data_IF_088333785522
#
_entry.id   IF_088333785522
#
_cell.length_a   1.000
_cell.length_b   1.000
_cell.length_c   1.000
_cell.angle_alpha   90.00
_cell.angle_beta   90.00
_cell.angle_gamma   90.00
#
_symmetry.space_group_name_H-M   'P 1'
#
loop_
_entity.id
_entity.type
_entity.pdbx_description
1 polymer ?
#
# COMPACT_ATOMS: atom_id res chain seq x y z
N UNK A 1 63.78 -12.29 -15.78
CA UNK A 1 64.99 -12.79 -16.23
C UNK A 1 65.01 -14.14 -15.56
N UNK A 2 65.11 -15.14 -16.52
CA UNK A 2 65.66 -16.64 -15.58
C UNK A 2 66.19 -17.03 -15.05
N UNK A 3 66.68 -17.92 -13.77
CA UNK A 3 67.69 -18.58 -13.93
C UNK A 3 67.63 -18.86 -11.86
N UNK A 4 67.92 -20.14 -11.61
CA UNK A 4 68.06 -21.68 -11.80
C UNK A 4 67.82 -22.43 -11.32
N UNK A 5 67.02 -23.94 -10.34
CA UNK A 5 67.26 -24.66 -9.86
C UNK A 5 66.15 -26.12 -10.02
N UNK A 6 66.71 -26.26 -10.62
CA UNK A 6 66.89 -27.68 -11.08
C UNK A 6 68.28 -28.76 -10.18
N UNK A 7 67.78 -29.55 -8.76
CA UNK A 7 68.45 -30.95 -8.50
C UNK A 7 67.91 -31.64 -7.44
N UNK A 8 67.20 -32.92 -8.40
CA UNK A 8 66.72 -34.07 -8.12
C UNK A 8 67.34 -34.68 -6.27
N UNK A 9 65.97 -35.46 -5.86
CA UNK A 9 66.56 -36.39 -5.54
C UNK A 9 65.25 -37.97 -5.42
N UNK A 10 65.49 -38.52 -6.40
CA UNK A 10 65.25 -40.32 -6.71
C UNK A 10 64.92 -40.99 -5.35
N UNK A 11 63.92 -42.01 -5.64
CA UNK A 11 63.11 -42.92 -4.46
C UNK A 11 62.48 -43.00 -4.20
N UNK A 12 61.64 -44.20 -5.42
CA UNK A 12 60.96 -45.13 -4.38
C UNK A 12 59.50 -44.96 -3.85
N UNK A 13 58.68 -45.30 -4.79
CA UNK A 13 57.19 -46.48 -4.01
C UNK A 13 56.08 -45.70 -5.56
N UNK A 14 55.76 -46.70 -6.52
CA UNK A 14 54.99 -46.21 -7.48
C UNK A 14 53.68 -46.91 -6.30
N UNK A 15 53.30 -45.48 -5.75
CA UNK A 15 51.86 -45.90 -5.13
C UNK A 15 50.65 -45.18 -5.93
N UNK A 16 49.39 -45.22 -6.00
CA UNK A 16 47.82 -44.79 -7.34
C UNK A 16 47.96 -43.47 -6.50
N UNK A 17 48.77 -42.71 -6.24
CA UNK A 17 48.99 -41.02 -6.23
C UNK A 17 47.98 -40.52 -6.87
N UNK A 18 47.67 -40.19 -8.28
CA UNK A 18 46.69 -39.88 -9.28
C UNK A 18 45.45 -40.33 -8.85
N UNK A 19 45.12 -41.39 -8.46
CA UNK A 19 43.80 -42.11 -8.30
C UNK A 19 43.63 -41.76 -6.86
N UNK A 20 43.76 -41.40 -5.68
CA UNK A 20 43.93 -41.14 -4.67
C UNK A 20 43.96 -39.65 -4.50
N UNK A 21 44.15 -38.66 -5.52
CA UNK A 21 44.10 -37.49 -5.34
C UNK A 21 43.19 -36.77 -6.19
N UNK A 22 42.63 -37.74 -7.31
CA UNK A 22 41.80 -37.67 -7.78
C UNK A 22 39.90 -37.90 -6.88
N UNK A 23 40.59 -39.05 -6.50
CA UNK A 23 39.33 -39.39 -5.01
C UNK A 23 38.79 -38.27 -4.01
N UNK A 24 40.35 -37.67 -3.85
CA UNK A 24 40.33 -36.84 -3.03
C UNK A 24 39.58 -35.49 -3.34
N UNK A 25 39.94 -35.11 -4.39
CA UNK A 25 38.98 -34.13 -5.25
C UNK A 25 37.58 -34.66 -5.46
N UNK A 26 37.49 -35.26 -6.04
CA UNK A 26 35.70 -35.55 -5.92
C UNK A 26 35.07 -35.53 -5.10
N UNK A 27 35.47 -35.95 -3.75
CA UNK A 27 34.89 -35.76 -2.67
C UNK A 27 34.18 -34.73 -2.13
N UNK A 28 35.64 -33.54 -2.15
CA UNK A 28 35.82 -32.45 -1.64
C UNK A 28 34.52 -31.15 -2.39
N UNK A 29 34.63 -31.65 -3.92
CA UNK A 29 33.62 -31.02 -4.84
C UNK A 29 32.27 -31.56 -4.26
N UNK A 30 31.98 -32.73 -4.32
CA UNK A 30 30.57 -33.27 -3.72
C UNK A 30 30.17 -32.92 -2.34
N UNK A 31 31.40 -32.60 -1.52
CA UNK A 31 31.24 -32.00 0.05
C UNK A 31 30.75 -30.09 -0.61
N UNK A 32 31.20 -29.44 -1.40
CA UNK A 32 31.05 -28.49 -1.58
C UNK A 32 29.60 -28.08 -2.26
N UNK A 33 29.20 -29.25 -3.13
CA UNK A 33 28.40 -29.03 -4.03
C UNK A 33 26.67 -29.28 -2.98
N UNK A 34 26.94 -30.15 -1.78
CA UNK A 34 26.50 -30.50 -1.05
C UNK A 34 25.91 -29.17 0.18
N UNK A 35 26.73 -28.23 0.37
CA UNK A 35 26.95 -27.54 1.08
C UNK A 35 26.41 -26.52 0.49
N UNK A 36 26.60 -26.31 -0.68
CA UNK A 36 25.67 -24.83 -1.88
C UNK A 36 24.63 -25.49 -1.95
N UNK A 37 23.89 -26.73 -2.16
CA UNK A 37 22.62 -27.51 -2.41
C UNK A 37 22.04 -26.72 -0.90
N UNK A 38 22.73 -26.87 0.29
CA UNK A 38 22.27 -26.89 1.34
C UNK A 38 21.79 -25.38 1.81
N UNK A 39 22.58 -24.48 1.45
CA UNK A 39 22.61 -23.21 1.46
C UNK A 39 21.44 -22.12 0.51
N UNK A 40 21.65 -23.20 -0.57
CA UNK A 40 20.17 -22.73 -1.80
C UNK A 40 18.96 -23.48 -0.87
N UNK A 41 18.97 -24.46 -0.42
CA UNK A 41 17.80 -24.85 0.34
C UNK A 41 17.65 -23.76 1.61
N UNK A 42 18.36 -23.48 2.06
CA UNK A 42 17.94 -22.56 3.18
C UNK A 42 17.60 -21.30 2.34
N UNK A 43 17.72 -21.04 1.77
CA UNK A 43 17.25 -19.05 0.69
C UNK A 43 16.04 -19.54 0.02
N UNK A 44 16.14 -20.76 -0.78
CA UNK A 44 14.79 -20.84 -1.39
C UNK A 44 13.45 -20.83 -0.98
N UNK A 45 12.89 -21.52 0.20
CA UNK A 45 11.94 -21.52 1.31
C UNK A 45 11.21 -20.43 1.12
N UNK A 46 11.92 -18.94 1.54
CA UNK A 46 11.49 -18.23 2.27
C UNK A 46 10.75 -17.23 0.83
N UNK A 47 11.40 -17.56 -0.50
CA UNK A 47 10.75 -16.44 -1.53
C UNK A 47 9.12 -17.00 -2.31
N UNK A 48 9.38 -18.65 -1.81
CA UNK A 48 7.81 -19.28 -2.34
C UNK A 48 6.90 -18.80 -1.11
N UNK A 49 7.27 -18.27 -0.11
CA UNK A 49 6.57 -18.42 1.24
C UNK A 49 5.42 -16.52 1.04
N UNK A 50 7.50 -15.88 0.87
CA UNK A 50 6.90 -15.00 0.04
C UNK A 50 5.99 -14.19 -0.52
N UNK A 51 6.17 -14.85 -2.17
CA UNK A 51 5.13 -15.05 -2.79
C UNK A 51 3.55 -15.81 -2.59
N UNK A 52 3.70 -16.51 -2.18
CA UNK A 52 2.30 -16.96 -1.00
C UNK A 52 1.67 -15.51 -0.64
N UNK A 53 2.33 -15.26 0.63
CA UNK A 53 2.00 -14.46 1.42
C UNK A 53 1.19 -13.01 0.35
N UNK A 54 2.40 -12.50 -0.73
CA UNK A 54 1.43 -11.44 -1.95
C UNK A 54 0.07 -11.77 -2.24
N UNK A 55 0.41 -13.10 -2.67
CA UNK A 55 -1.15 -13.54 -3.01
C UNK A 55 -2.04 -13.43 -2.50
N UNK A 56 -2.25 -13.75 -0.86
CA UNK A 56 -2.80 -13.47 -0.05
C UNK A 56 -3.77 -11.85 -0.01
N UNK A 57 -2.43 -11.20 0.61
CA UNK A 57 -2.82 -9.47 0.33
C UNK A 57 -3.47 -8.81 -0.71
N UNK A 58 -3.30 -9.61 -2.14
CA UNK A 58 -3.92 -9.29 -3.36
C UNK A 58 -5.19 -9.74 -2.93
N UNK A 59 -5.45 -10.70 -2.58
CA UNK A 59 -7.35 -11.82 -2.10
C UNK A 59 -7.99 -10.43 -0.88
N UNK A 60 -7.30 -10.52 0.08
CA UNK A 60 -7.98 -9.35 1.18
C UNK A 60 -8.38 -8.11 0.48
N UNK A 61 -7.18 -8.07 -0.13
CA UNK A 61 -7.38 -6.44 -0.74
C UNK A 61 -8.59 -6.45 -1.84
N UNK A 62 -9.22 -7.37 -2.72
CA UNK A 62 -10.23 -7.59 -2.78
C UNK A 62 -11.59 -7.32 -2.27
N UNK A 63 -11.23 -8.46 -1.37
CA UNK A 63 -12.05 -8.72 -0.13
C UNK A 63 -12.58 -7.52 0.67
N UNK A 64 -11.60 -6.23 1.08
CA UNK A 64 -11.96 -5.17 1.52
C UNK A 64 -12.74 -4.11 0.46
N UNK A 65 -12.01 -4.39 -0.87
CA UNK A 65 -12.97 -3.26 -2.00
C UNK A 65 -14.30 -3.52 -2.17
N UNK A 66 -14.36 -5.17 -2.10
CA UNK A 66 -16.18 -6.18 -2.33
C UNK A 66 -16.96 -5.44 -1.52
N UNK A 67 -16.42 -5.51 0.18
CA UNK A 67 -17.09 -5.39 1.38
C UNK A 67 -17.33 -4.11 1.82
N UNK A 68 -16.12 -3.06 1.51
CA UNK A 68 -16.52 -1.28 1.47
C UNK A 68 -17.41 -0.69 0.22
N UNK A 69 -17.60 -1.36 -1.24
CA UNK A 69 -18.46 -0.99 -1.92
C UNK A 69 -20.13 -1.53 -1.39
N UNK A 70 -20.20 -2.81 -0.87
CA UNK A 70 -21.11 -3.45 -0.59
C UNK A 70 -21.75 -2.05 0.74
N UNK A 71 -20.86 -1.77 1.68
CA UNK A 71 -21.09 -0.83 3.00
C UNK A 71 -21.46 0.50 2.37
N UNK A 72 -20.93 0.73 1.25
CA UNK A 72 -21.22 2.38 0.80
C UNK A 72 -23.09 1.88 0.03
N UNK A 73 -23.30 0.75 -0.52
CA UNK A 73 -24.51 0.98 -1.29
C UNK A 73 -25.36 0.88 0.36
N UNK A 74 -25.16 0.29 0.80
CA UNK A 74 -26.38 0.13 2.20
C UNK A 74 -25.97 0.99 2.73
N UNK A 75 -25.45 1.87 2.81
CA UNK A 75 -25.48 3.51 3.23
C UNK A 75 -26.31 4.39 2.62
N UNK A 76 -26.51 4.24 1.02
CA UNK A 76 -27.12 5.08 0.69
C UNK A 76 -28.64 4.61 0.47
N UNK A 77 -28.76 3.20 0.42
CA UNK A 77 -30.24 2.50 0.74
C UNK A 77 -30.85 3.17 1.84
N UNK A 78 -30.02 2.96 3.51
CA UNK A 78 -29.98 3.54 4.48
C UNK A 78 -31.07 4.89 4.69
N UNK A 79 -30.20 5.73 3.60
CA UNK A 79 -30.26 6.89 3.77
C UNK A 79 -31.59 7.41 2.75
N UNK A 80 -31.44 6.68 2.13
CA UNK A 80 -32.81 6.97 0.74
C UNK A 80 -34.42 6.56 1.75
N UNK A 81 -34.43 4.99 2.50
CA UNK A 81 -35.20 5.00 3.55
C UNK A 81 -35.41 5.92 4.42
N UNK A 82 -34.86 6.94 4.96
CA UNK A 82 -34.89 7.76 6.15
C UNK A 82 -35.26 8.68 5.27
N UNK A 83 -35.04 9.31 4.35
CA UNK A 83 -35.70 10.37 3.43
C UNK A 83 -36.99 10.42 3.19
N UNK A 84 -37.40 8.74 2.63
CA UNK A 84 -38.69 8.45 2.37
C UNK A 84 -39.55 8.26 3.37
N UNK A 85 -39.06 7.92 4.49
CA UNK A 85 -40.01 7.82 6.19
C UNK A 85 -40.18 9.69 6.59
N UNK A 86 -39.07 10.07 6.40
CA UNK A 86 -39.41 11.28 6.59
C UNK A 86 -40.74 12.17 5.33
N UNK A 87 -40.39 11.88 4.23
CA UNK A 87 -41.50 12.25 3.20
C UNK A 87 -42.94 11.53 3.75
N UNK A 88 -42.89 10.67 4.09
CA UNK A 88 -43.93 9.61 4.54
C UNK A 88 -44.74 10.74 5.99
N UNK A 89 -43.69 10.94 7.12
CA UNK A 89 -44.13 11.30 8.01
C UNK A 89 -44.83 13.14 7.93
N UNK A 90 -44.10 13.39 7.32
CA UNK A 90 -44.53 15.27 6.43
C UNK A 90 -45.59 14.84 5.80
N UNK A 91 -46.10 13.80 5.07
CA UNK A 91 -47.13 13.79 4.19
C UNK A 91 -48.48 13.32 5.32
N UNK A 92 -48.30 12.57 6.35
CA UNK A 92 -49.11 12.07 7.30
C UNK A 92 -49.71 13.35 7.94
N UNK A 93 -48.29 14.20 8.51
CA UNK A 93 -49.01 15.48 9.11
C UNK A 93 -49.83 16.19 8.80
N UNK A 94 -49.92 16.48 7.13
CA UNK A 94 -50.51 17.86 6.72
C UNK A 94 -51.84 16.84 5.60
N UNK A 95 -52.20 15.80 6.20
CA UNK A 95 -52.99 14.93 5.81
C UNK A 95 -54.39 15.20 6.86
N UNK A 96 -55.30 16.29 6.26
CA UNK A 96 -56.47 16.11 7.41
C UNK A 96 -57.95 15.15 6.64
N UNK A 97 -58.79 14.46 7.32
CA UNK A 97 -59.72 14.06 6.71
C UNK A 97 -60.00 13.12 6.40
N UNK A 98 -59.07 12.07 5.83
CA UNK A 98 -59.16 10.72 4.80
C UNK A 98 -58.46 9.82 5.80
N UNK A 99 -59.14 9.10 6.85
CA UNK A 99 -59.07 7.79 7.48
C UNK A 99 -58.08 6.43 6.51
N UNK A 100 -58.83 6.49 5.13
CA UNK A 100 -58.49 5.30 4.34
C UNK A 100 -57.14 5.48 4.37
N UNK A 101 -56.61 6.75 3.56
CA UNK A 101 -55.26 7.50 3.09
C UNK A 101 -54.45 7.46 4.52
N UNK A 102 -54.68 7.77 5.92
CA UNK A 102 -53.93 7.78 6.78
C UNK A 102 -53.45 6.13 6.90
N UNK A 103 -54.61 5.22 7.00
CA UNK A 103 -54.31 3.91 7.33
C UNK A 103 -53.16 3.45 6.04
N UNK A 104 -53.51 3.79 5.11
CA UNK A 104 -52.48 3.86 3.94
C UNK A 104 -51.26 4.02 3.91
N UNK A 105 -50.84 5.18 4.39
CA UNK A 105 -49.26 5.81 5.08
C UNK A 105 -48.87 5.13 5.72
N UNK A 106 -49.82 5.04 6.62
CA UNK A 106 -49.07 3.76 8.19
C UNK A 106 -48.64 2.64 7.66
N UNK A 107 -49.51 1.55 6.53
CA UNK A 107 -48.88 0.33 6.41
C UNK A 107 -47.88 0.76 5.59
N UNK A 108 -47.14 1.67 4.74
CA UNK A 108 -45.98 2.38 3.81
C UNK A 108 -44.90 2.52 4.61
N UNK A 109 -45.02 2.98 6.01
CA UNK A 109 -44.61 3.65 6.54
C UNK A 109 -43.88 2.21 7.44
N UNK A 110 -44.62 1.57 8.36
CA UNK A 110 -44.30 0.27 8.43
C UNK A 110 -43.52 -0.33 7.89
N UNK A 111 -43.76 -0.76 6.75
CA UNK A 111 -42.85 -1.19 5.61
C UNK A 111 -41.58 -0.90 5.28
N UNK A 112 -41.05 0.10 5.56
CA UNK A 112 -40.25 1.25 5.26
C UNK A 112 -39.09 1.38 6.57
N UNK A 113 -39.83 1.20 7.49
CA UNK A 113 -38.85 0.81 9.08
C UNK A 113 -38.76 -0.26 9.21
N UNK A 114 -39.31 -1.41 8.92
CA UNK A 114 -38.96 -3.31 8.56
C UNK A 114 -38.06 -2.85 7.76
N UNK A 115 -38.22 -2.46 6.89
CA UNK A 115 -36.36 -2.27 5.57
C UNK A 115 -35.62 -1.77 5.71
N UNK A 116 -35.78 -0.70 6.90
CA UNK A 116 -34.67 -0.08 7.25
C UNK A 116 -33.74 -0.92 8.38
N UNK A 117 -34.83 -1.43 9.19
CA UNK A 117 -33.98 -2.17 10.13
C UNK A 117 -33.55 -3.44 10.10
N UNK A 118 -33.53 -4.10 8.96
CA UNK A 118 -33.19 -5.36 7.74
C UNK A 118 -31.55 -4.44 7.34
N UNK A 119 -31.84 -3.15 6.49
CA UNK A 119 -30.98 -2.41 6.13
C UNK A 119 -29.36 -2.31 7.11
N UNK A 120 -29.82 -1.99 8.11
CA UNK A 120 -29.19 -1.73 9.61
C UNK A 120 -28.65 -2.84 10.05
N UNK A 121 -29.17 -4.06 10.06
CA UNK A 121 -28.82 -5.55 10.58
C UNK A 121 -27.80 -5.72 9.56
N UNK A 122 -27.92 -5.97 8.03
CA UNK A 122 -26.93 -6.29 6.93
C UNK A 122 -25.57 -4.98 7.19
N UNK A 123 -26.00 -4.02 7.76
CA UNK A 123 -24.91 -3.18 7.63
C UNK A 123 -24.04 -3.25 8.98
N UNK A 124 -24.39 -3.78 10.12
CA UNK A 124 -23.83 -4.17 11.16
C UNK A 124 -23.16 -5.49 11.01
N UNK A 125 -24.14 -6.10 10.07
CA UNK A 125 -23.40 -7.75 9.75
C UNK A 125 -21.57 -7.54 9.10
N UNK A 126 -22.09 -6.60 7.61
CA UNK A 126 -21.31 -6.33 6.53
C UNK A 126 -19.90 -5.68 7.34
N UNK A 127 -20.63 -4.47 8.57
CA UNK A 127 -18.84 -3.51 8.99
C UNK A 127 -18.28 -4.40 9.58
N UNK A 128 -18.87 -5.72 10.69
CA UNK A 128 -18.17 -6.34 11.32
C UNK A 128 -17.17 -7.48 10.11
N UNK A 129 -17.95 -8.28 9.26
CA UNK A 129 -16.80 -8.84 8.51
C UNK A 129 -15.80 -8.13 8.19
N UNK A 130 -16.03 -6.84 7.47
CA UNK A 130 -14.82 -5.40 7.18
C UNK A 130 -13.64 -5.51 8.13
N UNK A 131 -14.09 -5.43 9.46
CA UNK A 131 -13.51 -5.44 10.78
C UNK A 131 -12.48 -6.98 10.56
N UNK A 132 -13.24 -8.36 10.59
CA UNK A 132 -12.72 -9.31 10.44
C UNK A 132 -11.23 -8.84 9.50
N UNK A 133 -11.57 -8.93 8.32
CA UNK A 133 -10.99 -8.79 7.29
C UNK A 133 -9.51 -7.71 6.97
N UNK A 134 -9.80 -6.82 7.59
CA UNK A 134 -8.61 -5.79 8.20
C UNK A 134 -7.88 -6.13 8.98
N UNK A 135 -8.60 -7.00 9.94
CA UNK A 135 -7.75 -7.46 10.78
C UNK A 135 -6.43 -8.34 10.66
N UNK A 136 -7.36 -9.77 9.85
CA UNK A 136 -6.38 -10.32 8.65
C UNK A 136 -5.32 -9.72 7.86
N UNK A 137 -5.75 -8.84 7.16
CA UNK A 137 -4.99 -8.38 6.55
C UNK A 137 -3.50 -7.39 7.18
N UNK A 138 -3.87 -6.63 8.41
CA UNK A 138 -2.66 -6.56 9.65
C UNK A 138 -1.77 -7.64 9.65
N UNK A 139 -2.56 -9.17 10.59
CA UNK A 139 -1.72 -10.07 10.79
C UNK A 139 -0.84 -10.42 9.42
N UNK A 140 -1.29 -10.45 8.13
CA UNK A 140 -0.50 -10.87 6.91
C UNK A 140 0.53 -9.65 6.84
N UNK A 141 0.56 -8.22 6.89
CA UNK A 141 1.66 -7.62 6.81
C UNK A 141 2.39 -8.03 7.78
N UNK A 142 2.25 -8.09 9.05
CA UNK A 142 2.67 -8.16 9.89
C UNK A 142 4.11 -9.96 9.69
N UNK A 143 3.28 -10.39 9.64
CA UNK A 143 4.06 -12.26 9.11
C UNK A 143 4.49 -11.54 7.64
N UNK A 144 4.46 -10.59 6.70
CA UNK A 144 5.72 -10.16 6.08
C UNK A 144 6.60 -9.40 6.00
N UNK A 145 6.34 -8.67 7.04
CA UNK A 145 7.70 -7.97 7.87
C UNK A 145 8.54 -9.02 8.49
N UNK A 146 8.43 -10.31 8.92
CA UNK A 146 9.04 -10.98 9.72
C UNK A 146 10.37 -12.17 8.86
N UNK A 147 9.28 -12.32 7.62
CA UNK A 147 9.49 -12.85 6.57
C UNK A 147 10.80 -12.18 5.74
N UNK A 148 10.38 -10.40 5.70
CA UNK A 148 11.47 -9.53 5.00
C UNK A 148 12.54 -9.90 5.95
N UNK A 149 12.19 -9.69 7.38
CA UNK A 149 13.71 -9.85 7.73
C UNK A 149 14.35 -10.88 7.76
N UNK A 150 13.49 -12.47 7.82
CA UNK A 150 14.37 -13.50 7.72
C UNK A 150 14.87 -13.69 6.64
N UNK A 151 15.00 -13.12 5.52
CA UNK A 151 14.95 -12.84 4.31
C UNK A 151 16.46 -12.00 4.23
N UNK A 152 16.67 -10.96 4.89
CA UNK A 152 17.64 -10.08 4.96
C UNK A 152 19.05 -10.89 5.85
N UNK A 153 18.31 -11.13 6.81
CA UNK A 153 18.86 -11.87 7.68
C UNK A 153 19.94 -13.57 6.93
N UNK A 154 18.77 -14.17 6.60
CA UNK A 154 19.45 -14.84 6.00
C UNK A 154 20.44 -14.78 4.65
N UNK A 155 20.23 -13.81 3.67
CA UNK A 155 21.34 -13.09 3.16
C UNK A 155 23.06 -12.46 3.61
N UNK A 156 22.37 -11.96 4.86
CA UNK A 156 23.46 -10.98 5.61
C UNK A 156 24.80 -12.81 6.35
N UNK A 157 24.10 -13.76 6.64
CA UNK A 157 24.84 -14.82 7.11
C UNK A 157 25.39 -15.96 5.66
N UNK A 158 24.88 -15.97 4.59
CA UNK A 158 24.81 -16.92 3.54
C UNK A 158 26.38 -16.23 2.53
N UNK A 159 27.18 -15.62 3.28
CA UNK A 159 28.09 -15.00 2.10
C UNK A 159 29.76 -15.81 2.60
N UNK A 160 30.27 -16.25 2.02
CA UNK A 160 31.55 -16.86 2.03
C UNK A 160 32.16 -16.35 0.96
N UNK A 161 32.88 -15.07 0.66
CA UNK A 161 33.69 -15.10 -0.72
C UNK A 161 34.34 -13.14 -1.01
N UNK A 162 35.47 -13.05 0.39
CA UNK A 162 35.37 -11.99 0.71
C UNK A 162 36.44 -11.12 -0.79
N UNK A 163 35.96 -11.03 -1.79
CA UNK A 163 36.26 -10.02 -3.11
C UNK A 163 34.61 -9.16 -3.09
N UNK A 164 33.80 -10.16 -3.25
CA UNK A 164 32.02 -9.53 -3.73
C UNK A 164 31.34 -8.59 -2.25
N UNK A 165 31.57 -8.62 -1.70
CA UNK A 165 31.11 -7.77 -0.26
C UNK A 165 31.70 -6.49 -0.02
N UNK A 166 33.08 -6.25 -0.60
CA UNK A 166 33.44 -5.19 -0.54
C UNK A 166 33.53 -4.20 -1.86
N UNK A 167 32.98 -5.04 -2.61
CA UNK A 167 32.82 -4.13 -4.01
C UNK A 167 31.06 -3.70 -3.75
N UNK A 168 30.29 -4.81 -2.84
CA UNK A 168 28.55 -4.46 -2.53
C UNK A 168 28.74 -3.13 -1.30
N UNK A 169 29.63 -2.91 -0.54
CA UNK A 169 29.61 -1.98 0.15
C UNK A 169 29.92 -0.60 -0.26
N UNK A 170 31.27 -0.91 -1.22
CA UNK A 170 31.26 0.24 -2.34
C UNK A 170 30.10 0.80 -3.38
N UNK A 171 29.37 -0.21 -3.32
CA UNK A 171 28.17 0.62 -4.03
C UNK A 171 27.10 1.13 -3.38
N UNK A 172 26.79 0.67 -1.87
CA UNK A 172 26.02 0.65 -1.21
C UNK A 172 25.83 2.40 -0.86
N UNK A 173 27.49 2.64 -0.52
CA UNK A 173 28.20 3.54 -0.30
C UNK A 173 27.61 4.64 -0.97
N UNK A 174 27.65 4.38 -2.90
CA UNK A 174 27.86 5.44 -3.86
C UNK A 174 26.29 5.34 -3.65
N UNK A 175 25.66 4.61 -3.52
CA UNK A 175 23.86 4.90 -3.60
C UNK A 175 23.57 5.81 -2.19
N UNK A 176 23.92 5.50 -1.17
CA UNK A 176 23.77 6.84 -0.46
C UNK A 176 24.51 7.94 -0.68
N UNK A 177 25.32 8.56 -1.24
CA UNK A 177 25.96 9.91 -1.51
C UNK A 177 24.76 10.21 -2.95
N UNK A 178 24.10 9.42 -3.34
CA UNK A 178 23.36 9.77 -4.52
C UNK A 178 22.39 10.03 -4.49
N UNK A 179 21.54 9.22 -3.51
CA UNK A 179 20.26 9.97 -2.47
C UNK A 179 20.39 10.82 -1.83
N UNK A 180 21.48 11.61 -1.13
CA UNK A 180 22.04 12.59 -0.50
C UNK A 180 22.14 13.94 -1.41
N UNK A 181 22.73 13.65 -2.24
CA UNK A 181 22.58 14.49 -3.71
C UNK A 181 21.21 14.85 -4.67
N UNK A 182 20.28 13.87 -4.43
CA UNK A 182 19.18 13.69 -5.09
C UNK A 182 17.94 14.51 -3.77
N UNK A 183 18.44 14.23 -2.76
CA UNK A 183 17.67 14.91 -1.60
C UNK A 183 17.44 16.44 -1.66
N UNK A 184 19.24 16.92 -1.67
CA UNK A 184 19.14 18.13 -1.57
C UNK A 184 18.87 19.06 -3.26
N UNK A 185 18.93 18.25 -4.27
CA UNK A 185 18.64 18.89 -5.35
C UNK A 185 16.84 18.57 -5.09
N UNK A 186 16.04 17.73 -4.62
CA UNK A 186 14.93 18.08 -4.74
C UNK A 186 14.16 19.33 -3.64
N UNK A 187 15.39 19.74 -2.48
CA UNK A 187 14.69 20.95 -1.45
C UNK A 187 15.63 21.64 -2.33
N UNK A 188 16.29 22.04 -3.00
CA UNK A 188 16.21 23.05 -3.87
C UNK A 188 15.06 23.62 -5.04
N UNK A 189 14.58 22.52 -6.10
CA UNK A 189 13.99 22.54 -6.38
C UNK A 189 12.40 23.06 -5.97
N UNK A 190 12.46 22.66 -4.20
CA UNK A 190 10.99 22.99 -4.14
C UNK A 190 11.24 24.43 -3.55
N UNK A 191 12.53 25.02 -3.35
CA UNK A 191 11.94 26.10 -2.98
C UNK A 191 12.00 27.31 -4.29
N UNK A 192 12.90 26.70 -5.40
CA UNK A 192 12.41 27.26 -6.21
C UNK A 192 10.82 27.72 -7.39
N UNK A 193 10.44 26.20 -6.78
CA UNK A 193 8.81 25.90 -7.42
C UNK A 193 7.59 27.14 -6.03
N UNK A 194 8.46 27.04 -4.99
CA UNK A 194 7.80 28.39 -3.92
C UNK A 194 8.21 29.78 -4.15
N UNK A 195 8.95 29.93 -4.74
CA UNK A 195 9.83 31.67 -5.62
C UNK A 195 8.10 31.53 -6.58
N UNK A 196 8.48 30.89 -7.21
CA UNK A 196 8.00 31.04 -8.86
C UNK A 196 6.11 31.21 -8.22
N UNK A 197 5.70 30.29 -7.33
CA UNK A 197 4.24 30.37 -6.89
C UNK A 197 4.19 31.79 -5.94
N UNK A 198 4.82 31.89 -5.31
CA UNK A 198 4.76 33.42 -4.39
C UNK A 198 5.13 34.67 -5.90
N UNK A 199 5.58 34.69 -6.59
CA UNK A 199 5.73 35.59 -7.97
C UNK A 199 4.95 35.62 -8.98
N UNK A 200 4.28 34.41 -8.77
CA UNK A 200 3.10 34.40 -9.72
C UNK A 200 1.80 34.87 -8.87
N UNK A 201 1.73 34.48 -7.58
CA UNK A 201 0.70 34.75 -6.73
C UNK A 201 0.70 36.57 -6.48
N UNK A 202 2.04 37.09 -6.37
CA UNK A 202 2.36 38.59 -6.45
C UNK A 202 1.58 39.61 -7.62
N UNK A 203 2.45 38.86 -8.80
CA UNK A 203 1.45 39.11 -10.02
C UNK A 203 0.66 38.95 -10.29
N UNK A 204 -0.57 37.93 -9.82
CA UNK A 204 -1.80 37.78 -9.62
C UNK A 204 -2.73 38.27 -8.88
N UNK A 205 -1.64 39.27 -7.76
CA UNK A 205 -2.54 40.21 -6.91
C UNK A 205 -2.32 41.74 -7.64
N UNK A 206 -1.41 41.75 -8.55
CA UNK A 206 -1.14 42.94 -9.20
C UNK A 206 -1.95 42.71 -10.27
N UNK A 207 -2.79 41.96 -10.52
CA UNK A 207 -3.80 42.11 -12.01
C UNK A 207 -5.29 41.95 -11.64
N UNK A 208 -4.93 42.27 -10.04
CA UNK A 208 -6.91 42.29 -9.59
C UNK A 208 -6.92 43.96 -9.66
N UNK A 209 -8.27 44.34 -10.47
CA UNK A 209 -8.47 45.58 -10.29
C UNK A 209 -8.73 46.04 -9.01
N UNK A 210 -8.42 47.15 -8.08
CA UNK A 210 -8.58 47.68 -7.04
C UNK A 210 -9.80 47.81 -6.56
N UNK A 211 -10.67 48.09 -5.43
CA UNK A 211 -11.60 48.18 -5.29
C UNK A 211 -11.74 49.99 -5.10
N UNK A 212 -12.19 50.66 -5.98
CA UNK A 212 -12.99 51.92 -6.51
C UNK A 212 -13.71 52.75 -7.43
N UNK A 213 -14.76 52.56 -6.96
CA UNK A 213 -16.23 53.96 -7.20
C UNK A 213 -16.55 52.96 -8.43
N UNK A 214 -17.84 53.53 -9.03
CA UNK A 214 -18.95 54.56 -8.62
C UNK A 214 -20.07 54.10 -8.55
N UNK A 215 -21.21 54.83 -7.97
CA UNK A 215 -22.67 55.05 -8.23
C UNK A 215 -23.64 54.56 -9.08
N UNK A 216 -24.56 53.58 -8.45
CA UNK A 216 -26.29 53.68 -8.98
C UNK A 216 -27.16 54.29 -8.44
N UNK A 217 -27.34 55.57 -8.56
CA UNK A 217 -28.67 56.31 -7.72
C UNK A 217 -29.38 55.58 -8.12
N UNK A 218 -30.51 55.08 -6.39
CA UNK A 218 -31.81 54.93 -6.33
C UNK A 218 -32.20 55.93 -5.29
N UNK A 219 -32.54 57.09 -5.77
CA UNK A 219 -33.09 58.06 -5.04
C UNK A 219 -34.71 58.20 -5.32
N UNK A 220 -35.12 58.25 -4.60
CA UNK A 220 -36.96 58.62 -4.46
C UNK A 220 -37.78 59.21 -5.70
N UNK A 221 -38.48 58.67 -6.40
CA UNK A 221 -39.49 59.23 -7.11
C UNK A 221 -40.77 58.77 -6.49
N UNK A 222 -41.46 59.33 -5.67
CA UNK A 222 -42.83 59.75 -5.95
C UNK A 222 -44.36 58.70 -6.02
N UNK A 223 -44.44 58.55 -4.68
CA UNK A 223 -45.94 59.37 -4.78
C UNK A 223 -46.70 59.28 -5.66
N UNK A 224 -48.21 58.47 -4.88
CA UNK A 224 -49.43 58.91 -5.70
C UNK A 224 -50.11 57.98 -6.91
N UNK A 225 -51.37 57.25 -6.61
CA UNK A 225 -52.51 57.34 -6.94
C UNK A 225 -53.29 55.99 -6.95
N UNK A 226 -54.19 56.43 -5.89
CA UNK A 226 -55.40 55.50 -5.82
C UNK A 226 -55.52 54.24 -5.89
#
# INVERSE_FOLDING_TARGET
MVKLGSLYRAGSTSGPVPQRLEFNHKVQEQRLLAEERRDWERISPDHNQLQAKVEQLYRLDRLLQEESGTLQSLQQDKEMLERALGGLRHKLQCLHGNPVETERYKRQQRMLEKELTRVRSILAQNSKKLEETVAENARLEQELVVLRQKLQWSRRTAEPGGTTTAALEAELHRVQLLVGDLQRQRQELSLQVRQLTEKSHSLSQQIRPGPTGVAGNCRNILFLLK
#
